data_IF_438929637200
#
_entry.id   IF_438929637200
#
_cell.length_a   1.000
_cell.length_b   1.000
_cell.length_c   1.000
_cell.angle_alpha   90.00
_cell.angle_beta   90.00
_cell.angle_gamma   90.00
#
_symmetry.space_group_name_H-M   'P 1'
#
loop_
_entity.id
_entity.type
_entity.pdbx_description
1 polymer ?
#
# COMPACT_ATOMS: atom_id res chain seq x y z
N UNK A 1 -10.87 -1.23 9.70
CA UNK A 1 -10.90 -2.11 8.58
C UNK A 1 -10.42 -3.60 8.59
N UNK A 2 -9.28 -3.75 9.23
CA UNK A 2 -8.66 -5.08 9.47
C UNK A 2 -10.20 -5.70 10.21
N UNK A 3 -10.36 -5.19 11.21
CA UNK A 3 -11.69 -5.92 11.93
C UNK A 3 -12.98 -6.59 11.12
N UNK A 4 -13.15 -6.01 10.28
CA UNK A 4 -14.22 -6.18 9.17
C UNK A 4 -13.59 -7.57 8.26
N UNK A 5 -12.32 -7.21 7.35
CA UNK A 5 -11.92 -8.56 6.56
C UNK A 5 -11.95 -10.01 8.07
N UNK A 6 -11.47 -10.04 8.94
CA UNK A 6 -11.91 -10.90 10.44
C UNK A 6 -13.17 -11.64 9.89
N UNK A 7 -14.30 -10.82 9.84
CA UNK A 7 -15.68 -11.01 10.15
C UNK A 7 -15.76 -12.20 8.85
N UNK A 8 -15.53 -11.81 7.90
CA UNK A 8 -15.55 -12.01 6.77
C UNK A 8 -15.30 -13.43 5.80
N UNK A 9 -14.60 -14.34 6.36
CA UNK A 9 -13.68 -15.29 6.59
C UNK A 9 -13.16 -15.70 7.78
N UNK A 10 -13.62 -17.05 7.73
CA UNK A 10 -12.38 -17.65 8.90
C UNK A 10 -11.42 -19.38 7.67
N UNK A 11 -11.01 -20.03 9.00
CA UNK A 11 -10.31 -20.59 8.15
C UNK A 11 -10.46 -21.97 7.27
N UNK A 12 -11.96 -21.99 7.37
CA UNK A 12 -12.37 -23.31 6.77
C UNK A 12 -14.04 -22.90 6.17
N UNK A 13 -14.43 -21.66 6.22
CA UNK A 13 -15.75 -21.04 5.54
C UNK A 13 -15.12 -19.86 5.54
N UNK A 14 -16.14 -18.82 4.35
CA UNK A 14 -16.16 -18.13 3.92
C UNK A 14 -15.30 -17.32 2.52
N UNK A 15 -14.81 -16.31 2.87
CA UNK A 15 -14.91 -15.97 0.93
C UNK A 15 -13.35 -16.23 0.84
N UNK A 16 -12.97 -16.62 -0.57
CA UNK A 16 -11.60 -17.27 -1.13
C UNK A 16 -10.60 -16.60 -1.53
N UNK A 17 -9.11 -16.89 -1.43
CA UNK A 17 -8.23 -16.43 -1.51
C UNK A 17 -8.29 -15.06 -2.75
N UNK A 18 -8.60 -15.59 -3.58
CA UNK A 18 -8.66 -14.56 -4.83
C UNK A 18 -9.22 -13.76 -4.31
N UNK A 19 -10.79 -13.74 -3.75
CA UNK A 19 -11.59 -12.53 -3.40
C UNK A 19 -11.41 -11.38 -2.48
N UNK A 20 -10.15 -12.29 -1.41
CA UNK A 20 -9.83 -11.66 -0.71
C UNK A 20 -8.36 -10.70 -1.05
N UNK A 21 -7.83 -11.00 -1.57
CA UNK A 21 -6.78 -10.36 -2.61
C UNK A 21 -7.41 -9.06 -3.54
N UNK A 22 -8.38 -9.57 -4.40
CA UNK A 22 -9.26 -8.02 -4.56
C UNK A 22 -9.53 -7.23 -3.66
N UNK A 23 -10.35 -7.36 -2.17
CA UNK A 23 -10.58 -6.30 -1.79
C UNK A 23 -9.86 -5.46 -1.26
N UNK A 24 -8.24 -6.53 -1.05
CA UNK A 24 -7.39 -5.67 -0.98
C UNK A 24 -6.80 -4.88 -1.75
N UNK A 25 -6.71 -5.28 -2.90
CA UNK A 25 -6.12 -4.51 -4.28
C UNK A 25 -6.95 -3.05 -4.47
N UNK A 26 -8.51 -3.18 -4.44
CA UNK A 26 -9.74 -2.23 -5.02
C UNK A 26 -10.01 -1.84 -3.77
N UNK A 27 -10.37 -2.25 -2.56
CA UNK A 27 -10.36 -1.50 -1.16
C UNK A 27 -9.25 -0.91 -0.35
N UNK A 28 -9.00 -1.48 -0.35
CA UNK A 28 -7.65 -1.03 0.66
C UNK A 28 -6.42 0.15 -0.29
N UNK A 29 -5.61 -0.71 -0.86
CA UNK A 29 -5.03 0.02 -1.53
C UNK A 29 -5.03 1.34 -2.05
N UNK A 30 -6.89 1.44 -3.34
CA UNK A 30 -7.57 2.46 -3.58
C UNK A 30 -7.77 3.38 -2.38
N UNK A 31 -8.12 3.33 -0.94
CA UNK A 31 -8.41 4.26 0.07
C UNK A 31 -7.32 4.69 0.28
N UNK A 32 -6.12 4.31 0.65
CA UNK A 32 -4.77 4.94 0.79
C UNK A 32 -3.95 5.43 -0.78
N UNK A 33 -4.12 5.11 -1.92
CA UNK A 33 -4.14 6.02 -2.85
C UNK A 33 -4.75 7.34 -2.93
N UNK A 34 -5.68 7.51 -2.87
CA UNK A 34 -6.56 8.72 -3.34
C UNK A 34 -6.08 9.76 -2.34
N UNK A 35 -5.57 9.79 -1.42
CA UNK A 35 -4.97 10.77 -0.45
C UNK A 35 -3.36 10.76 -1.19
N UNK A 36 -2.80 9.72 -1.64
CA UNK A 36 -0.92 9.73 -1.83
C UNK A 36 -0.25 10.30 -2.47
N UNK A 37 -1.23 11.59 -3.67
CA UNK A 37 -0.42 12.54 -3.89
C UNK A 37 0.06 14.01 -2.73
N UNK A 38 -0.54 13.87 -1.57
CA UNK A 38 -0.40 14.50 -0.69
C UNK A 38 0.78 14.44 0.10
N UNK A 39 0.95 13.49 0.33
CA UNK A 39 1.88 12.89 1.55
C UNK A 39 3.11 11.62 1.26
N UNK A 40 2.72 10.82 -0.11
CA UNK A 40 3.65 9.77 -0.47
C UNK A 40 4.32 10.13 -2.05
N UNK A 41 4.57 11.19 -2.64
CA UNK A 41 5.67 11.87 -3.41
C UNK A 41 7.15 11.21 -3.05
N UNK A 42 7.62 11.87 -1.96
CA UNK A 42 8.95 11.31 -1.24
C UNK A 42 8.64 11.11 0.35
N UNK A 43 8.20 9.83 0.47
CA UNK A 43 8.20 9.24 2.23
C UNK A 43 9.20 8.81 2.88
N UNK A 44 9.24 9.41 3.86
CA UNK A 44 10.09 9.24 4.81
C UNK A 44 11.01 7.49 4.97
N UNK A 45 11.86 7.19 5.19
CA UNK A 45 11.74 5.72 5.92
C UNK A 45 11.09 5.50 7.46
N UNK A 46 10.28 6.49 8.30
CA UNK A 46 9.34 6.31 9.07
C UNK A 46 8.21 5.80 8.37
N UNK A 47 7.53 6.53 7.38
CA UNK A 47 6.71 6.47 6.33
C UNK A 47 6.22 5.04 6.18
N UNK A 48 7.35 4.67 5.17
CA UNK A 48 7.64 3.35 4.39
C UNK A 48 7.35 2.20 5.49
N UNK A 49 7.64 2.42 6.68
CA UNK A 49 8.16 1.12 8.05
C UNK A 49 6.39 1.13 8.61
N UNK A 50 6.02 2.42 8.41
CA UNK A 50 4.55 2.51 9.00
C UNK A 50 3.21 1.51 7.79
N UNK A 51 3.76 2.64 6.53
CA UNK A 51 3.03 1.49 5.51
C UNK A 51 3.06 -0.38 5.30
N UNK A 52 4.17 -0.35 5.23
CA UNK A 52 4.82 -1.97 5.69
C UNK A 52 3.75 -2.57 6.82
N UNK A 53 3.77 -2.01 8.26
CA UNK A 53 3.23 -2.10 9.24
C UNK A 53 1.57 -2.38 8.73
N UNK A 54 0.96 -1.52 8.34
CA UNK A 54 -0.30 -1.38 7.81
C UNK A 54 -0.85 -2.71 6.85
N UNK A 55 0.40 -2.87 6.10
CA UNK A 55 0.47 -3.87 4.73
C UNK A 55 0.11 -5.33 5.66
N UNK A 56 0.84 -5.29 6.06
CA UNK A 56 1.42 -6.90 6.79
C UNK A 56 0.10 -7.55 7.61
N UNK A 57 -0.50 -7.23 8.27
CA UNK A 57 -1.91 -7.93 8.38
C UNK A 57 -3.03 -8.31 7.34
N UNK A 58 -2.97 -7.54 6.44
CA UNK A 58 -3.48 -7.53 4.99
C UNK A 58 -3.27 -8.87 4.29
N UNK A 59 -2.05 -8.81 3.86
CA UNK A 59 -0.73 -10.29 3.34
C UNK A 59 -1.04 -11.36 4.06
N UNK A 60 -1.24 -11.37 5.99
CA UNK A 60 -1.21 -12.42 6.36
C UNK A 60 -2.82 -13.36 6.37
N UNK A 61 -3.57 -12.36 5.98
CA UNK A 61 -5.09 -12.43 6.15
C UNK A 61 -5.40 -13.33 4.93
N UNK A 62 -4.95 -12.83 3.64
CA UNK A 62 -4.69 -13.32 2.07
C UNK A 62 -4.44 -14.81 2.53
N UNK A 63 -2.95 -15.07 2.68
CA UNK A 63 -2.20 -16.08 2.25
C UNK A 63 -2.60 -16.82 3.39
N UNK A 64 -2.99 -16.65 4.40
CA UNK A 64 -3.23 -17.63 5.60
C UNK A 64 -2.02 -18.26 6.47
N UNK A 65 -0.78 -17.37 6.00
CA UNK A 65 0.83 -17.70 6.10
C UNK A 65 0.67 -17.33 8.02
N UNK A 66 1.89 -18.11 8.65
CA UNK A 66 2.23 -17.89 9.74
C UNK A 66 2.60 -16.16 10.20
N UNK A 67 2.49 -16.38 11.68
CA UNK A 67 2.48 -14.74 12.25
C UNK A 67 4.23 -14.39 11.80
N UNK A 68 4.85 -15.74 11.52
CA UNK A 68 6.42 -15.32 11.90
C UNK A 68 7.02 -15.26 10.44
N UNK A 69 6.50 -15.72 9.52
CA UNK A 69 6.78 -15.64 7.94
C UNK A 69 7.17 -13.84 7.65
N UNK A 70 8.26 -13.68 6.82
CA UNK A 70 8.55 -12.29 6.07
C UNK A 70 7.64 -11.80 5.43
N UNK A 71 7.47 -10.47 5.31
CA UNK A 71 6.57 -10.15 4.49
C UNK A 71 6.98 -9.81 3.55
N UNK A 72 8.34 -9.58 3.43
CA UNK A 72 8.77 -9.60 1.66
C UNK A 72 8.20 -10.97 0.85
N UNK A 73 8.66 -12.29 1.85
CA UNK A 73 7.79 -13.18 1.04
C UNK A 73 6.53 -13.69 0.85
N UNK A 74 5.92 -12.82 1.51
CA UNK A 74 4.44 -13.28 1.72
C UNK A 74 3.91 -11.63 0.73
N UNK A 75 4.74 -10.72 0.07
CA UNK A 75 4.25 -10.02 -1.07
C UNK A 75 5.03 -10.49 -2.36
N UNK A 76 6.22 -11.45 -2.70
CA UNK A 76 6.17 -12.29 -4.17
C UNK A 76 5.10 -13.35 -3.77
N UNK A 77 5.14 -14.05 -2.68
CA UNK A 77 3.90 -15.25 -3.30
C UNK A 77 2.50 -14.80 -3.71
N UNK A 78 2.47 -13.86 -2.99
CA UNK A 78 0.46 -12.79 -3.70
C UNK A 78 0.92 -12.36 -4.48
N UNK A 79 2.09 -12.11 -5.19
CA UNK A 79 2.34 -10.89 -5.99
C UNK A 79 2.04 -9.75 -5.89
N UNK A 80 1.66 -9.02 -4.69
CA UNK A 80 1.82 -7.90 -4.55
C UNK A 80 2.58 -7.08 -3.82
N UNK A 81 2.85 -5.64 -5.04
CA UNK A 81 4.18 -4.86 -4.49
C UNK A 81 4.25 -4.30 -3.20
N UNK A 82 5.27 -3.67 -3.10
CA UNK A 82 5.28 -2.83 -1.29
C UNK A 82 4.64 -1.76 -1.65
N UNK A 83 3.65 -1.88 -0.26
CA UNK A 83 2.47 -0.96 -1.19
C UNK A 83 3.14 0.60 -0.68
N UNK A 84 4.46 1.21 -0.52
CA UNK A 84 4.94 2.45 -0.71
C UNK A 84 5.49 2.62 -2.07
N UNK A 85 5.45 1.86 -2.59
CA UNK A 85 6.30 1.94 -4.09
C UNK A 85 4.83 2.08 -4.89
N UNK A 86 3.84 1.57 -4.46
CA UNK A 86 2.52 1.27 -5.36
C UNK A 86 1.67 2.75 -4.89
N UNK A 87 2.00 3.32 -3.60
CA UNK A 87 1.29 4.70 -3.28
C UNK A 87 2.21 5.48 -3.81
N UNK A 88 3.40 5.61 -4.13
CA UNK A 88 4.80 6.64 -4.53
C UNK A 88 4.20 6.91 -6.46
N UNK A 89 3.87 5.42 -7.20
CA UNK A 89 3.66 5.77 -8.35
C UNK A 89 2.41 6.39 -8.69
N UNK A 90 1.38 5.55 -7.80
CA UNK A 90 0.33 6.37 -7.55
C UNK A 90 -0.03 8.23 -7.57
N UNK A 91 0.88 8.54 -6.19
CA UNK A 91 1.28 9.55 -5.87
C UNK A 91 1.85 10.42 -7.47
N UNK A 92 2.70 10.19 -7.94
CA UNK A 92 3.54 10.47 -9.52
C UNK A 92 2.53 10.91 -10.38
N UNK A 93 1.50 9.92 -10.37
CA UNK A 93 0.79 9.57 -11.20
C UNK A 93 -0.30 11.21 -11.59
N UNK A 94 -1.23 11.12 -10.40
CA UNK A 94 -1.99 11.55 -9.96
C UNK A 94 -1.57 13.22 -9.97
N UNK A 95 -0.34 13.23 -9.54
CA UNK A 95 0.60 14.79 -9.43
C UNK A 95 0.61 15.26 -10.97
N UNK A 96 0.83 14.32 -12.53
CA UNK A 96 1.41 14.62 -13.52
C UNK A 96 -0.13 14.83 -13.77
N UNK A 97 -0.90 13.75 -14.48
CA UNK A 97 -2.20 13.99 -15.12
C UNK A 97 -3.55 14.91 -14.55
N UNK A 98 -3.76 14.57 -12.98
CA UNK A 98 -4.71 15.36 -12.65
C UNK A 98 -4.36 17.00 -11.82
N UNK A 99 -3.34 16.70 -11.58
CA UNK A 99 -2.75 18.33 -10.87
C UNK A 99 -2.10 19.22 -11.68
N UNK A 100 -1.59 18.28 -12.92
CA UNK A 100 -0.17 19.34 -14.04
C UNK A 100 0.58 19.45 -13.55
N UNK A 101 1.13 18.99 -11.87
CA UNK A 101 2.45 19.16 -11.74
C UNK A 101 3.52 18.61 -12.23
N UNK A 102 4.65 19.54 -13.11
CA UNK A 102 5.73 18.55 -13.53
C UNK A 102 6.96 17.92 -12.42
N UNK A 103 6.64 16.53 -13.18
CA UNK A 103 7.70 15.76 -11.88
C UNK A 103 9.48 16.59 -11.19
N UNK A 104 9.63 16.93 -11.90
CA UNK A 104 10.95 18.15 -11.68
C UNK A 104 10.73 19.11 -10.69
N UNK A 105 9.86 19.56 -10.29
CA UNK A 105 9.13 20.39 -8.99
C UNK A 105 9.27 20.14 -8.19
N UNK A 106 8.32 18.71 -7.68
CA UNK A 106 8.69 17.57 -6.70
C UNK A 106 10.16 17.22 -5.89
N UNK A 107 11.40 17.53 -7.01
CA UNK A 107 12.41 16.88 -6.33
C UNK A 107 13.15 18.60 -6.06
N UNK A 108 12.88 19.66 -7.05
CA UNK A 108 13.71 21.01 -6.64
C UNK A 108 12.92 21.87 -5.42
N UNK A 109 11.31 21.34 -5.07
CA UNK A 109 10.88 21.79 -3.64
C UNK A 109 11.58 21.80 -2.34
N UNK A 110 12.58 20.20 -2.39
CA UNK A 110 13.00 20.10 -1.29
C UNK A 110 14.35 20.52 -1.26
N UNK A 111 15.01 21.40 -2.35
CA UNK A 111 16.64 21.27 -2.24
C UNK A 111 16.02 22.92 -2.14
N UNK A 112 15.10 23.60 -2.13
CA UNK A 112 14.43 24.53 -1.56
C UNK A 112 14.21 24.83 -0.38
N UNK A 113 14.12 24.17 0.85
CA UNK A 113 13.66 23.89 2.07
C UNK A 113 15.20 23.34 2.47
N UNK A 114 16.04 23.15 2.18
CA UNK A 114 17.24 22.39 2.56
C UNK A 114 18.60 23.49 2.73
N UNK A 115 18.26 25.03 3.04
CA UNK A 115 19.43 26.06 3.12
C UNK A 115 18.10 27.04 3.92
#
# INVERSE_FOLDING_TARGET
MQQNLKRIAGGNWGISQIHRWTLYKTVIQRMLAHGSSAWCLNPTFKMKRKLFSIQRPFLLHISGAYRTTPTAALQTILGIPPLHMQLQFEARFTSIYRLRIPLTLSLQLVRSWAW
#
